data_IF_587255706129
#
_entry.id   IF_587255706129
#
_cell.length_a   1.000
_cell.length_b   1.000
_cell.length_c   1.000
_cell.angle_alpha   90.00
_cell.angle_beta   90.00
_cell.angle_gamma   90.00
#
_symmetry.space_group_name_H-M   'P 1'
#
loop_
_entity.id
_entity.type
_entity.pdbx_description
1 polymer ?
#
# COMPACT_ATOMS: atom_id res chain seq x y z
N UNK A 1 4.96 17.79 21.43
CA UNK A 1 6.54 16.94 20.96
C UNK A 1 6.08 15.98 20.36
N UNK A 2 6.42 15.68 19.05
CA UNK A 2 6.24 14.34 17.98
C UNK A 2 7.18 13.31 18.68
N UNK A 3 6.17 12.44 19.22
CA UNK A 3 7.15 11.15 20.47
C UNK A 3 7.64 10.28 18.94
N UNK A 4 7.19 10.84 17.53
CA UNK A 4 7.64 10.24 16.46
C UNK A 4 8.95 9.39 16.46
N UNK A 5 8.97 8.21 17.09
CA UNK A 5 10.34 7.41 16.97
C UNK A 5 11.16 7.13 15.69
N UNK A 6 12.28 8.36 15.57
CA UNK A 6 12.76 8.18 14.40
C UNK A 6 13.09 6.42 14.05
N UNK A 7 13.06 5.83 13.10
CA UNK A 7 13.30 4.66 12.89
C UNK A 7 14.53 4.40 12.20
N UNK A 8 15.19 6.00 11.61
CA UNK A 8 16.74 5.98 11.39
C UNK A 8 18.10 5.07 12.33
N UNK A 9 17.71 5.49 13.18
CA UNK A 9 18.82 5.45 14.50
C UNK A 9 18.47 3.54 14.63
N UNK A 10 17.16 2.83 13.80
CA UNK A 10 17.43 1.66 14.15
C UNK A 10 17.63 0.75 13.12
N UNK A 11 17.82 0.92 11.67
CA UNK A 11 17.95 0.83 10.56
C UNK A 11 19.04 0.13 10.57
N UNK A 12 20.61 1.21 11.11
CA UNK A 12 21.97 1.65 10.60
C UNK A 12 22.26 2.32 9.23
N UNK A 13 23.24 2.79 9.45
CA UNK A 13 23.91 3.54 8.09
C UNK A 13 24.09 2.32 6.80
N UNK A 14 23.47 2.58 5.72
CA UNK A 14 23.75 1.69 4.30
C UNK A 14 22.76 0.40 4.58
N UNK A 15 21.39 0.42 4.88
CA UNK A 15 20.49 -0.47 4.94
C UNK A 15 19.52 -0.29 3.78
N UNK A 16 19.93 -1.10 2.99
CA UNK A 16 19.06 -1.42 1.24
C UNK A 16 17.69 -2.00 1.53
N UNK A 17 17.00 -1.39 1.80
CA UNK A 17 15.19 -1.81 1.74
C UNK A 17 14.97 -2.62 0.96
N UNK A 18 15.52 -1.84 -0.64
CA UNK A 18 15.32 -3.11 -2.12
C UNK A 18 16.42 -4.17 -2.02
N UNK A 19 17.07 -4.64 -1.01
CA UNK A 19 18.00 -5.79 -1.27
C UNK A 19 17.02 -6.97 -0.99
N UNK A 20 16.40 -7.34 -1.78
CA UNK A 20 15.69 -8.59 -1.67
C UNK A 20 16.86 -9.65 -2.09
N UNK A 21 16.07 -10.98 -0.96
CA UNK A 21 16.71 -12.08 -1.19
C UNK A 21 16.83 -12.90 -2.13
N UNK A 22 16.09 -12.57 -3.03
CA UNK A 22 15.70 -13.34 -4.45
C UNK A 22 15.96 -12.53 -5.89
N UNK A 23 15.24 -13.07 -7.03
CA UNK A 23 15.12 -12.22 -8.04
C UNK A 23 13.55 -11.10 -7.59
N UNK A 24 13.40 -10.27 -6.58
CA UNK A 24 12.86 -9.53 -6.98
C UNK A 24 13.04 -7.97 -7.09
N UNK A 25 12.59 -7.00 -7.40
CA UNK A 25 13.14 -5.71 -7.77
C UNK A 25 12.21 -4.88 -7.61
N UNK A 26 12.35 -3.90 -7.41
CA UNK A 26 11.71 -1.95 -6.87
C UNK A 26 11.48 -1.99 -8.78
N UNK A 27 10.34 -1.21 -9.59
CA UNK A 27 10.30 -1.10 -10.51
C UNK A 27 9.41 0.52 -10.25
N UNK A 28 9.20 0.54 -8.81
CA UNK A 28 8.45 1.91 -8.63
C UNK A 28 8.93 3.37 -9.24
N UNK A 29 8.45 4.18 -10.08
CA UNK A 29 8.56 5.55 -10.63
C UNK A 29 7.95 6.47 -9.73
N UNK A 30 8.62 7.55 -9.56
CA UNK A 30 8.00 9.11 -8.69
C UNK A 30 7.26 8.42 -7.26
N UNK A 31 6.24 9.01 -6.56
CA UNK A 31 6.19 8.96 -4.88
C UNK A 31 4.62 7.93 -5.46
N UNK A 32 4.62 7.56 -4.34
CA UNK A 32 3.43 5.67 -4.30
C UNK A 32 3.84 5.16 -3.56
N UNK A 33 2.51 4.05 -3.92
CA UNK A 33 3.20 2.55 -3.44
C UNK A 33 4.13 1.95 -4.07
N UNK A 34 5.11 1.64 -3.56
CA UNK A 34 5.74 0.39 -4.12
C UNK A 34 5.28 -0.14 -5.01
N UNK A 35 5.88 -0.72 -6.19
CA UNK A 35 5.61 -1.68 -7.39
C UNK A 35 7.23 -2.76 -7.26
N UNK A 36 6.91 -4.29 -6.91
CA UNK A 36 7.84 -4.87 -6.75
C UNK A 36 7.83 -5.77 -8.14
N UNK A 37 8.46 -5.80 -9.05
CA UNK A 37 8.55 -6.86 -9.97
C UNK A 37 8.87 -8.41 -9.32
N UNK A 38 8.67 -9.34 -9.48
CA UNK A 38 9.16 -10.47 -9.24
C UNK A 38 9.46 -11.65 -10.39
N UNK A 39 10.79 -12.14 -10.73
CA UNK A 39 11.11 -12.94 -11.64
C UNK A 39 11.33 -14.57 -11.50
N UNK A 40 9.72 -15.12 -11.04
CA UNK A 40 9.77 -16.41 -10.92
C UNK A 40 10.32 -17.63 -12.14
N UNK A 41 10.52 -18.52 -12.08
CA UNK A 41 11.52 -19.61 -12.71
C UNK A 41 10.21 -20.06 -14.46
N UNK A 42 9.27 -19.71 -14.19
CA UNK A 42 8.07 -19.75 -15.04
C UNK A 42 7.50 -18.33 -15.52
N UNK A 43 7.04 -18.23 -14.61
CA UNK A 43 6.06 -16.31 -14.54
C UNK A 43 6.83 -15.30 -13.94
N UNK A 44 6.62 -14.45 -14.14
CA UNK A 44 6.84 -12.93 -14.00
C UNK A 44 6.23 -12.51 -13.10
N UNK A 45 5.86 -11.88 -12.28
CA UNK A 45 4.52 -11.37 -11.66
C UNK A 45 4.93 -9.68 -10.97
N UNK A 46 4.24 -9.01 -10.62
CA UNK A 46 4.40 -7.51 -10.00
C UNK A 46 3.67 -7.46 -8.90
N UNK A 47 4.06 -7.13 -8.01
CA UNK A 47 2.86 -6.79 -6.98
C UNK A 47 2.64 -4.79 -6.57
N UNK A 48 1.48 -4.62 -7.02
CA UNK A 48 1.17 -3.32 -7.06
C UNK A 48 2.12 -2.91 -8.77
N UNK A 49 1.45 -1.30 -8.62
CA UNK A 49 1.88 -0.92 -10.10
C UNK A 49 1.88 0.67 -9.38
N UNK A 50 2.04 1.31 -7.99
CA UNK A 50 2.23 2.94 -8.20
C UNK A 50 1.26 3.83 -8.81
N UNK A 51 1.41 5.31 -9.37
CA UNK A 51 0.67 5.80 -9.53
C UNK A 51 0.52 6.26 -11.01
N UNK A 52 -0.56 6.51 -11.45
CA UNK A 52 -1.14 6.85 -12.47
C UNK A 52 0.20 8.34 -13.56
N UNK A 53 0.80 9.41 -12.75
CA UNK A 53 1.52 10.06 -13.27
C UNK A 53 2.79 9.83 -13.66
N UNK A 54 3.05 8.77 -12.98
CA UNK A 54 4.09 8.06 -13.74
C UNK A 54 4.18 6.80 -14.16
N UNK A 55 3.05 6.53 -14.79
CA UNK A 55 2.59 4.72 -15.13
C UNK A 55 3.42 4.37 -16.31
N UNK A 56 3.93 4.95 -17.41
CA UNK A 56 5.02 5.16 -18.21
C UNK A 56 6.61 4.67 -17.88
N UNK A 57 6.73 5.09 -17.07
CA UNK A 57 7.86 5.12 -16.61
C UNK A 57 8.11 3.56 -15.60
N UNK A 58 7.77 3.52 -15.04
CA UNK A 58 6.62 2.39 -14.34
C UNK A 58 7.26 1.00 -15.62
N UNK A 59 5.95 1.07 -16.65
CA UNK A 59 6.44 0.27 -17.55
C UNK A 59 7.84 0.32 -18.08
N UNK A 60 8.67 1.24 -18.28
CA UNK A 60 9.56 1.55 -19.09
C UNK A 60 10.74 0.59 -18.09
N UNK A 61 10.39 0.68 -16.35
CA UNK A 61 11.50 0.01 -15.75
C UNK A 61 10.99 -1.28 -15.51
N UNK A 62 10.25 -1.67 -15.91
CA UNK A 62 9.56 -3.23 -15.73
C UNK A 62 9.96 -4.04 -16.69
N UNK A 63 10.06 -3.13 -18.31
CA UNK A 63 10.81 -3.65 -19.31
C UNK A 63 12.41 -4.12 -19.62
N UNK A 64 12.70 -2.96 -18.79
CA UNK A 64 14.40 -2.57 -18.58
C UNK A 64 14.78 -3.66 -18.09
N UNK A 65 14.23 -4.17 -16.61
CA UNK A 65 14.37 -5.06 -15.41
C UNK A 65 14.28 -6.83 -16.51
N UNK A 66 12.89 -6.91 -17.27
CA UNK A 66 12.49 -7.93 -17.74
C UNK A 66 14.13 -8.22 -18.78
N UNK A 67 14.37 -7.48 -19.32
CA UNK A 67 15.27 -7.77 -20.21
C UNK A 67 16.47 -8.28 -19.84
N UNK A 68 16.91 -6.99 -18.65
CA UNK A 68 18.34 -7.90 -17.53
C UNK A 68 18.20 -8.99 -17.07
N UNK A 69 17.33 -9.44 -17.28
CA UNK A 69 16.76 -11.02 -16.72
C UNK A 69 16.51 -12.00 -17.37
N UNK A 70 17.02 -11.51 -19.10
CA UNK A 70 16.45 -12.29 -20.41
C UNK A 70 14.95 -12.55 -20.11
N UNK A 71 14.06 -11.79 -19.66
CA UNK A 71 12.48 -11.83 -19.76
C UNK A 71 12.00 -10.72 -20.92
N UNK A 72 10.83 -11.19 -21.56
CA UNK A 72 9.77 -10.01 -22.25
C UNK A 72 8.33 -9.83 -21.67
N UNK A 73 8.13 -10.80 -20.96
CA UNK A 73 6.63 -10.53 -20.38
C UNK A 73 6.53 -10.63 -19.09
N UNK A 74 5.51 -9.41 -18.92
CA UNK A 74 4.80 -9.50 -17.19
C UNK A 74 3.65 -10.15 -17.48
N UNK A 75 3.46 -11.52 -16.60
CA UNK A 75 2.49 -12.62 -16.72
C UNK A 75 1.45 -12.24 -15.66
N UNK A 76 1.41 -11.40 -14.61
CA UNK A 76 0.67 -11.29 -13.28
C UNK A 76 1.06 -9.93 -12.91
N UNK A 77 -0.31 -9.45 -12.06
CA UNK A 77 -0.34 -8.33 -11.48
C UNK A 77 -0.96 -8.76 -9.63
N UNK A 78 -0.66 -8.11 -8.93
CA UNK A 78 -1.49 -8.35 -7.53
C UNK A 78 -1.36 -7.27 -6.81
N UNK A 79 -2.71 -7.20 -6.89
CA UNK A 79 -3.22 -5.48 -6.09
C UNK A 79 -3.19 -5.82 -5.01
N UNK A 80 -2.59 -5.25 -4.10
CA UNK A 80 -2.89 -5.43 -2.58
C UNK A 80 -4.10 -4.23 -1.93
N UNK A 81 -4.81 -3.34 -2.88
CA UNK A 81 -6.12 -2.45 -2.61
C UNK A 81 -6.40 -2.07 -3.60
N UNK A 82 -7.40 -1.51 -4.04
CA UNK A 82 -8.11 -0.29 -4.58
C UNK A 82 -7.57 1.42 -4.85
N UNK A 83 -6.48 1.49 -3.96
CA UNK A 83 -6.25 3.25 -4.02
C UNK A 83 -5.49 3.49 -5.09
N UNK A 84 -5.66 4.91 -5.34
CA UNK A 84 -5.14 5.10 -6.66
C UNK A 84 -3.44 5.04 -7.00
N UNK A 85 -2.81 5.31 -5.74
CA UNK A 85 -1.17 4.74 -5.69
C UNK A 85 -0.61 3.36 -5.43
N UNK A 86 -1.55 2.92 -5.32
CA UNK A 86 -0.82 1.60 -5.55
C UNK A 86 -1.46 0.43 -7.25
N UNK A 87 -2.52 1.13 -7.70
CA UNK A 87 -2.87 0.85 -8.80
C UNK A 87 -2.77 1.24 -10.31
N UNK A 88 -2.68 2.64 -9.98
CA UNK A 88 -2.76 3.80 -10.52
C UNK A 88 -2.20 4.05 -12.02
N UNK A 89 -1.31 3.20 -12.50
CA UNK A 89 -0.37 2.73 -13.39
C UNK A 89 -0.45 1.71 -14.35
N UNK A 90 -1.98 0.92 -13.67
CA UNK A 90 -2.40 -0.32 -14.23
C UNK A 90 -3.06 -0.55 -15.81
N UNK A 91 -3.84 0.95 -16.39
CA UNK A 91 -3.82 0.92 -17.49
C UNK A 91 -2.58 0.89 -18.31
N UNK A 92 -1.44 1.49 -18.05
CA UNK A 92 -0.22 1.93 -18.47
C UNK A 92 0.59 0.09 -18.69
N UNK A 93 0.67 -1.08 -17.09
CA UNK A 93 0.91 -1.91 -17.75
C UNK A 93 -0.12 -2.98 -18.47
N UNK A 94 -1.56 -2.55 -18.52
CA UNK A 94 -2.55 -3.61 -19.52
C UNK A 94 -1.92 -2.87 -20.89
N UNK A 95 -1.65 -2.14 -21.47
CA UNK A 95 -1.49 -1.37 -22.84
C UNK A 95 -0.09 -1.85 -23.00
N UNK A 96 0.71 -2.59 -22.12
CA UNK A 96 2.37 -2.59 -22.23
C UNK A 96 2.22 -4.06 -22.71
N UNK A 97 1.67 -4.69 -21.98
CA UNK A 97 1.11 -6.53 -21.42
C UNK A 97 0.09 -6.34 -21.63
N UNK A 98 -0.55 -6.92 -22.74
CA UNK A 98 -1.79 -7.06 -23.22
C UNK A 98 -2.40 -8.66 -22.24
N UNK A 99 -1.38 -9.33 -22.16
CA UNK A 99 -1.93 -10.51 -21.86
C UNK A 99 -1.73 -11.15 -20.04
N UNK A 100 -1.30 -9.67 -19.72
CA UNK A 100 -1.31 -9.96 -17.98
C UNK A 100 -2.42 -9.77 -17.41
N UNK A 101 -2.45 -11.25 -16.30
CA UNK A 101 -3.74 -11.42 -15.59
C UNK A 101 -3.65 -10.26 -14.27
N UNK A 102 -4.39 -9.68 -14.14
CA UNK A 102 -4.89 -9.08 -12.69
C UNK A 102 -5.41 -10.05 -11.69
N UNK A 103 -4.81 -9.85 -10.17
CA UNK A 103 -5.09 -10.51 -9.24
C UNK A 103 -5.53 -9.44 -7.72
N UNK A 104 -6.56 -9.79 -7.56
CA UNK A 104 -6.80 -9.01 -6.51
C UNK A 104 -8.14 -9.87 -5.57
N UNK A 105 -8.52 -9.17 -4.24
CA UNK A 105 -9.61 -9.59 -3.62
C UNK A 105 -10.97 -9.21 -4.32
N UNK A 106 -11.71 -10.07 -4.00
CA UNK A 106 -13.15 -10.16 -4.78
C UNK A 106 -13.74 -8.77 -4.42
N UNK A 107 -13.52 -8.06 -3.48
CA UNK A 107 -14.15 -6.64 -2.89
C UNK A 107 -13.43 -5.50 -3.38
N UNK A 108 -12.01 -5.53 -3.89
CA UNK A 108 -11.47 -5.34 -5.20
C UNK A 108 -12.15 -5.24 -6.33
N UNK A 109 -12.38 -6.22 -6.96
CA UNK A 109 -13.34 -6.58 -8.41
C UNK A 109 -14.34 -5.66 -8.41
N UNK A 110 -15.25 -5.77 -7.38
CA UNK A 110 -16.44 -5.41 -7.01
C UNK A 110 -16.37 -3.55 -7.20
N UNK A 111 -15.48 -2.90 -6.16
CA UNK A 111 -14.87 -1.59 -6.36
C UNK A 111 -15.22 -1.41 -7.67
N UNK A 112 -13.49 -1.94 -8.05
CA UNK A 112 -13.24 -1.18 -9.56
C UNK A 112 -14.52 -0.98 -10.86
N UNK A 113 -15.78 -1.97 -10.29
CA UNK A 113 -16.80 -1.73 -11.28
C UNK A 113 -17.92 -0.67 -11.39
N UNK A 114 -17.73 -0.24 -10.27
CA UNK A 114 -18.42 1.23 -9.72
C UNK A 114 -18.13 2.20 -10.43
N UNK A 115 -18.56 3.08 -11.21
CA UNK A 115 -18.62 4.65 -11.61
C UNK A 115 -17.70 5.55 -10.93
N UNK A 116 -18.23 5.52 -9.60
CA UNK A 116 -17.70 6.96 -8.22
C UNK A 116 -16.48 6.10 -7.95
N UNK A 117 -15.98 5.09 -8.08
CA UNK A 117 -14.53 4.50 -7.20
C UNK A 117 -13.60 5.31 -8.54
N UNK A 118 -13.61 4.88 -9.85
CA UNK A 118 -13.31 5.63 -11.16
C UNK A 118 -12.84 7.23 -11.02
N UNK A 119 -14.14 7.59 -10.91
CA UNK A 119 -14.36 8.79 -10.49
C UNK A 119 -13.34 10.00 -9.55
N UNK A 120 -13.42 8.76 -8.21
CA UNK A 120 -12.85 9.47 -7.16
C UNK A 120 -11.18 9.02 -7.48
N UNK A 121 -10.27 7.80 -7.94
CA UNK A 121 -9.41 7.96 -8.84
C UNK A 121 -8.25 8.74 -9.45
N UNK A 122 -9.40 9.00 -10.75
CA UNK A 122 -8.89 10.16 -11.55
C UNK A 122 -8.63 11.22 -10.77
N UNK A 123 -9.76 11.79 -10.07
CA UNK A 123 -9.74 12.88 -9.39
C UNK A 123 -8.24 13.11 -8.26
N UNK A 124 -7.93 12.07 -7.88
CA UNK A 124 -6.59 11.65 -6.41
C UNK A 124 -5.74 12.02 -7.57
N UNK A 125 -5.84 10.97 -8.65
CA UNK A 125 -4.02 10.77 -10.01
C UNK A 125 -4.22 12.00 -10.39
N UNK A 126 -5.21 13.16 -10.73
CA UNK A 126 -5.32 14.05 -11.14
C UNK A 126 -4.51 14.96 -10.31
N UNK A 127 -4.91 15.25 -8.83
CA UNK A 127 -4.28 15.53 -7.64
C UNK A 127 -2.53 15.58 -7.57
N UNK A 128 -2.12 14.45 -8.13
CA UNK A 128 -1.33 13.90 -7.30
C UNK A 128 0.26 14.09 -9.11
N UNK A 129 -0.87 13.98 -10.14
CA UNK A 129 0.21 14.63 -11.19
C UNK A 129 0.01 16.18 -11.28
N UNK A 130 -0.63 16.70 -10.62
CA UNK A 130 -0.25 18.11 -10.53
C UNK A 130 0.12 18.46 -9.59
N UNK A 131 0.65 17.65 -8.33
CA UNK A 131 2.00 18.30 -7.26
C UNK A 131 3.03 17.63 -7.89
N UNK A 132 3.07 16.27 -8.40
CA UNK A 132 4.78 15.78 -8.74
C UNK A 132 4.98 15.94 -10.18
N UNK A 133 4.41 16.50 -11.23
CA UNK A 133 4.69 16.55 -12.62
C UNK A 133 3.64 17.71 -12.84
N UNK A 134 3.48 19.42 -12.98
CA UNK A 134 2.49 20.41 -12.55
C UNK A 134 2.84 20.44 -13.99
N UNK A 135 3.44 20.58 -15.02
CA UNK A 135 3.28 20.90 -16.23
C UNK A 135 2.92 19.68 -17.32
N UNK A 136 2.88 19.12 -16.39
CA UNK A 136 1.88 17.78 -17.56
C UNK A 136 0.63 17.94 -17.34
N UNK A 137 0.22 17.78 -19.24
CA UNK A 137 -1.22 17.88 -19.26
C UNK A 137 -1.80 16.43 -19.34
N UNK A 138 -1.32 15.28 -19.38
CA UNK A 138 -1.35 14.43 -19.41
C UNK A 138 -2.85 13.36 -18.76
N UNK A 139 -3.64 13.05 -19.45
CA UNK A 139 -4.98 12.39 -18.61
C UNK A 139 -4.80 11.20 -17.82
N UNK A 140 -5.53 11.26 -16.55
CA UNK A 140 -4.63 10.04 -15.59
C UNK A 140 -5.85 9.43 -16.26
N UNK A 141 -5.83 7.72 -17.29
CA UNK A 141 -6.41 6.72 -17.29
C UNK A 141 -6.93 5.68 -16.51
N UNK A 142 -8.39 5.36 -16.03
CA UNK A 142 -9.40 5.07 -15.70
C UNK A 142 -10.04 3.38 -16.04
N UNK A 143 -10.07 3.76 -17.25
CA UNK A 143 -11.14 2.59 -17.89
C UNK A 143 -10.44 1.37 -17.78
N UNK A 144 -9.28 0.96 -18.29
CA UNK A 144 -9.02 -0.20 -17.76
C UNK A 144 -8.39 -0.92 -16.34
N UNK A 145 -8.80 -0.07 -15.34
CA UNK A 145 -8.61 -0.25 -14.11
C UNK A 145 -9.92 -1.61 -13.86
N UNK A 146 -8.82 -2.69 -13.79
CA UNK A 146 -10.00 -4.18 -13.09
C UNK A 146 -9.16 -4.98 -12.48
N UNK A 147 -9.88 -6.36 -11.82
CA UNK A 147 -9.56 -7.61 -11.40
C UNK A 147 -9.59 -8.10 -12.45
N UNK A 148 -9.19 -9.25 -12.76
CA UNK A 148 -9.38 -10.78 -13.62
C UNK A 148 -9.81 -11.76 -12.63
N UNK A 149 -9.12 -11.78 -11.94
CA UNK A 149 -9.28 -13.42 -10.65
C UNK A 149 -9.37 -12.60 -9.68
N UNK A 150 -10.48 -12.83 -8.96
CA UNK A 150 -10.83 -12.23 -7.79
C UNK A 150 -10.19 -13.91 -6.80
N UNK A 151 -9.19 -13.56 -5.53
CA UNK A 151 -8.57 -14.35 -5.35
C UNK A 151 -9.08 -14.06 -3.37
N UNK A 152 -9.38 -15.33 -2.55
CA UNK A 152 -9.74 -15.74 -1.49
C UNK A 152 -8.41 -15.57 -0.61
N UNK A 153 -8.58 -15.70 1.05
CA UNK A 153 -7.73 -15.98 1.90
C UNK A 153 -7.30 -17.24 1.67
N UNK A 154 -5.74 -17.38 1.77
CA UNK A 154 -5.06 -18.81 1.34
C UNK A 154 -5.18 -19.10 0.05
N UNK A 155 -5.59 -18.48 -1.10
CA UNK A 155 -5.64 -19.24 -2.50
C UNK A 155 -4.15 -19.11 -2.83
N UNK A 156 -3.92 -19.91 -3.73
CA UNK A 156 -1.76 -19.73 -3.87
C UNK A 156 -1.68 -19.79 -5.43
N UNK A 157 -0.93 -19.05 -5.89
CA UNK A 157 -0.97 -18.80 -7.78
C UNK A 157 0.62 -19.33 -7.63
N UNK A 158 0.88 -20.00 -8.19
CA UNK A 158 2.13 -20.58 -9.02
C UNK A 158 3.21 -19.88 -9.68
N UNK A 159 4.13 -19.45 -9.47
CA UNK A 159 5.02 -18.59 -10.82
C UNK A 159 6.54 -19.67 -11.46
N UNK A 160 6.34 -20.68 -10.88
CA UNK A 160 7.19 -22.14 -11.39
C UNK A 160 7.73 -22.58 -10.13
N UNK A 161 8.39 -22.66 -9.66
CA UNK A 161 9.15 -22.94 -8.00
C UNK A 161 8.46 -22.13 -7.13
N UNK A 162 7.91 -20.85 -7.31
CA UNK A 162 7.92 -19.99 -6.38
C UNK A 162 6.56 -20.15 -6.61
N UNK A 163 6.01 -19.86 -5.10
CA UNK A 163 4.52 -19.57 -4.83
C UNK A 163 3.74 -18.05 -4.42
N UNK A 164 3.09 -17.49 -4.99
CA UNK A 164 2.47 -16.57 -3.58
C UNK A 164 1.04 -17.04 -3.38
N UNK A 165 0.88 -16.82 -1.91
CA UNK A 165 -0.21 -16.81 -1.39
C UNK A 165 -0.81 -16.01 -1.22
N UNK A 166 -2.29 -15.90 -0.99
CA UNK A 166 -3.01 -14.48 -0.93
C UNK A 166 -3.39 -14.64 0.24
N UNK A 167 -3.17 -13.41 1.47
CA UNK A 167 -3.61 -13.45 2.84
C UNK A 167 -4.37 -12.51 2.97
N UNK A 168 -5.97 -12.42 3.19
CA UNK A 168 -6.74 -11.09 3.39
C UNK A 168 -6.73 -10.34 4.25
N UNK A 169 -5.80 -9.12 4.12
CA UNK A 169 -5.68 -7.89 5.70
C UNK A 169 -6.35 -6.62 5.96
N UNK A 170 -7.45 -7.29 5.74
CA UNK A 170 -8.75 -5.86 5.67
C UNK A 170 -7.88 -4.86 7.03
N UNK A 171 -8.52 -3.76 7.03
CA UNK A 171 -8.46 -2.78 8.22
C UNK A 171 -8.33 -1.31 7.72
N UNK A 172 -7.26 -1.42 6.69
CA UNK A 172 -7.25 0.17 5.99
C UNK A 172 -7.99 -0.18 5.07
N UNK A 173 -8.77 -0.93 4.38
CA UNK A 173 -9.38 -0.98 3.35
C UNK A 173 -10.41 -1.82 3.31
N UNK A 174 -11.94 -2.42 2.97
CA UNK A 174 -12.52 -3.75 3.22
C UNK A 174 -11.88 -4.65 1.62
N UNK A 175 -11.26 -4.65 1.03
CA UNK A 175 -10.44 -4.88 -0.31
C UNK A 175 -8.88 -5.32 -0.17
N UNK A 176 -8.32 -5.20 1.31
CA UNK A 176 -6.82 -5.22 1.99
C UNK A 176 -6.32 -6.03 1.57
N UNK A 177 -5.63 -6.82 1.29
CA UNK A 177 -4.85 -8.42 0.62
C UNK A 177 -3.07 -7.83 1.43
N UNK A 178 -2.54 -9.14 1.56
CA UNK A 178 -1.09 -9.11 1.71
C UNK A 178 -0.87 -10.28 0.58
N UNK A 179 0.35 -10.40 0.55
CA UNK A 179 0.84 -11.24 -0.58
C UNK A 179 2.25 -12.15 -0.09
N UNK A 180 2.39 -13.51 -0.01
CA UNK A 180 3.45 -13.83 0.91
C UNK A 180 4.21 -14.94 -0.26
N UNK A 181 5.57 -14.94 -0.51
CA UNK A 181 5.97 -15.48 -1.55
C UNK A 181 6.92 -16.30 -1.14
N UNK A 182 6.84 -17.78 -1.46
CA UNK A 182 7.58 -18.58 -0.85
C UNK A 182 8.45 -19.24 -2.61
N UNK A 183 9.88 -20.03 -2.19
CA UNK A 183 10.59 -20.12 -0.48
C UNK A 183 11.06 -19.12 -0.33
N UNK A 184 11.13 -17.87 -0.94
CA UNK A 184 12.10 -16.62 -0.39
C UNK A 184 11.64 -15.76 0.87
N UNK A 185 10.56 -16.27 1.88
CA UNK A 185 10.05 -15.98 3.23
C UNK A 185 9.66 -14.62 2.49
N UNK A 186 9.53 -13.91 1.73
CA UNK A 186 8.40 -12.78 1.91
C UNK A 186 7.10 -12.40 2.01
N UNK A 187 7.19 -11.32 3.39
CA UNK A 187 5.68 -10.92 2.96
C UNK A 187 5.36 -9.54 2.38
N UNK A 188 4.39 -9.20 1.45
CA UNK A 188 4.57 -8.35 0.89
C UNK A 188 3.10 -7.70 1.74
N UNK A 189 3.02 -6.68 2.54
CA UNK A 189 2.15 -6.33 3.02
C UNK A 189 1.29 -5.29 2.46
N UNK A 190 -0.20 -4.79 3.10
CA UNK A 190 -0.75 -4.06 2.84
C UNK A 190 -0.90 -2.68 4.17
N UNK A 191 -1.29 -1.74 3.71
CA UNK A 191 -1.39 -0.68 4.89
C UNK A 191 -2.39 -0.80 5.84
N UNK A 192 -2.95 -2.06 6.18
CA UNK A 192 -3.64 -2.34 6.53
C UNK A 192 -2.73 -2.82 8.35
N UNK A 193 -1.57 -3.20 7.93
CA UNK A 193 -0.38 -3.24 9.01
C UNK A 193 0.56 -2.16 9.18
N UNK A 194 -0.09 -1.22 8.28
CA UNK A 194 1.25 0.14 8.70
C UNK A 194 2.08 0.45 7.28
N UNK A 195 2.23 1.70 7.54
CA UNK A 195 3.21 2.01 6.64
C UNK A 195 4.45 2.86 7.09
N UNK A 196 5.37 2.93 6.58
CA UNK A 196 7.10 3.73 6.86
C UNK A 196 6.64 5.02 6.13
N UNK A 197 6.49 6.25 6.63
CA UNK A 197 6.41 7.63 5.95
C UNK A 197 7.74 7.82 5.52
N UNK A 198 8.13 9.04 5.00
CA UNK A 198 9.50 9.63 4.22
C UNK A 198 10.46 10.02 5.38
N UNK A 199 9.60 10.51 7.33
CA UNK A 199 10.00 10.70 8.14
C UNK A 199 10.25 9.86 9.11
N UNK A 200 10.42 8.66 8.46
CA UNK A 200 10.33 7.34 8.91
C UNK A 200 9.44 7.12 10.59
N UNK A 201 8.58 7.56 10.30
CA UNK A 201 7.68 7.26 11.46
C UNK A 201 6.60 6.12 10.92
N UNK A 202 6.44 5.51 11.61
CA UNK A 202 5.26 4.51 11.43
C UNK A 202 3.71 4.73 11.60
N UNK A 203 3.22 4.64 10.63
CA UNK A 203 2.05 5.34 10.02
C UNK A 203 0.85 4.45 9.72
N UNK A 204 -0.41 4.63 10.54
CA UNK A 204 -1.18 3.53 10.96
C UNK A 204 -2.35 4.14 10.31
N UNK A 205 -3.12 3.87 8.80
CA UNK A 205 -3.85 4.65 7.70
C UNK A 205 -5.09 3.46 7.94
N UNK A 206 -5.85 3.46 9.14
CA UNK A 206 -7.22 2.44 9.37
C UNK A 206 -8.25 3.40 8.93
N UNK A 207 -8.60 2.83 7.63
CA UNK A 207 -9.47 3.70 7.61
C UNK A 207 -10.68 2.76 7.68
N UNK A 208 -10.87 1.97 7.57
CA UNK A 208 -12.41 0.92 7.82
C UNK A 208 -12.47 0.58 9.44
N UNK A 209 -11.41 -0.30 9.94
CA UNK A 209 -11.62 -0.90 10.79
C UNK A 209 -10.34 -1.23 11.79
N UNK A 210 -10.38 -0.91 13.16
CA UNK A 210 -9.34 -0.65 13.74
C UNK A 210 -9.27 -2.67 14.34
N UNK A 211 -10.42 -3.09 14.35
CA UNK A 211 -10.51 -4.25 15.33
C UNK A 211 -10.55 -5.29 13.69
N UNK A 212 -10.85 -5.23 12.19
CA UNK A 212 -10.19 -5.98 11.24
C UNK A 212 -8.45 -5.65 11.04
N UNK A 213 -7.68 -4.77 11.33
CA UNK A 213 -6.45 -4.38 11.12
C UNK A 213 -5.53 -5.46 12.12
N UNK A 214 -6.03 -5.34 13.29
CA UNK A 214 -5.93 -5.99 14.34
C UNK A 214 -5.61 -7.64 13.57
N UNK A 215 -6.71 -7.61 13.39
CA UNK A 215 -6.76 -9.26 13.19
C UNK A 215 -5.81 -9.72 11.50
N UNK A 216 -5.74 -8.49 10.65
CA UNK A 216 -4.82 -8.89 9.66
C UNK A 216 -3.03 -9.09 10.03
N UNK A 217 -2.96 -7.79 11.81
CA UNK A 217 -1.82 -7.78 11.99
C UNK A 217 -1.40 -9.16 12.63
N UNK A 218 -2.30 -10.12 13.32
CA UNK A 218 -1.94 -11.28 13.94
C UNK A 218 -2.20 -12.37 13.00
N UNK A 219 -2.40 -12.78 11.59
CA UNK A 219 -2.47 -13.10 10.29
C UNK A 219 -1.65 -13.01 9.65
N UNK A 220 -0.83 -11.97 9.65
CA UNK A 220 0.56 -11.56 8.84
C UNK A 220 1.73 -11.84 9.88
N UNK A 221 1.61 -11.38 11.00
CA UNK A 221 2.71 -12.25 12.16
C UNK A 221 2.34 -13.72 12.49
N UNK A 222 1.70 -14.02 12.51
CA UNK A 222 1.79 -15.82 12.33
C UNK A 222 2.26 -16.79 10.73
N UNK A 223 1.96 -15.59 9.84
CA UNK A 223 2.83 -16.24 8.79
C UNK A 223 4.33 -16.97 9.28
N UNK A 224 5.02 -15.79 9.92
CA UNK A 224 6.24 -16.06 10.63
C UNK A 224 7.11 -15.39 9.28
N UNK A 225 7.24 -14.88 8.68
CA UNK A 225 7.80 -14.32 7.13
C UNK A 225 9.01 -13.75 7.69
N UNK A 226 9.92 -13.75 6.96
CA UNK A 226 11.53 -13.99 7.37
C UNK A 226 11.87 -12.37 6.37
N UNK A 227 11.07 -12.11 5.38
CA UNK A 227 11.24 -10.74 5.22
C UNK A 227 9.64 -9.87 5.29
N UNK A 228 9.64 -8.74 5.44
CA UNK A 228 8.75 -7.71 5.28
C UNK A 228 9.06 -6.90 4.48
N UNK A 229 8.12 -6.91 3.50
CA UNK A 229 7.37 -5.82 2.47
C UNK A 229 6.99 -5.10 2.44
N UNK A 230 7.01 -3.25 3.36
CA UNK A 230 6.21 -2.21 3.46
C UNK A 230 5.83 -1.55 2.13
N UNK A 231 4.49 -1.39 2.04
CA UNK A 231 3.92 -1.13 0.53
C UNK A 231 4.33 0.35 0.39
N UNK A 232 4.64 1.27 0.94
CA UNK A 232 5.36 2.57 0.47
C UNK A 232 6.77 2.63 1.21
N UNK A 233 7.25 1.87 1.03
CA UNK A 233 8.48 1.70 2.03
C UNK A 233 9.75 0.53 1.24
N UNK A 234 9.34 -0.58 1.61
CA UNK A 234 10.03 -1.60 0.85
C UNK A 234 10.40 -2.47 2.06
N UNK A 235 11.87 -3.54 1.97
CA UNK A 235 12.29 -4.56 3.18
C UNK A 235 12.06 -3.61 4.68
N UNK A 236 11.91 -4.16 5.52
CA UNK A 236 12.50 -3.74 6.69
C UNK A 236 13.51 -4.99 7.44
N UNK A 237 14.54 -4.28 8.20
CA UNK A 237 15.53 -5.25 8.74
C UNK A 237 14.90 -6.29 9.55
N UNK A 238 15.34 -7.38 9.30
CA UNK A 238 14.54 -8.81 9.65
C UNK A 238 14.49 -8.67 11.62
N UNK A 239 15.78 -8.32 11.85
CA UNK A 239 15.46 -7.85 13.53
C UNK A 239 14.91 -7.03 13.87
N UNK A 240 14.22 -6.37 12.69
CA UNK A 240 12.77 -5.40 13.68
C UNK A 240 11.79 -5.70 13.26
N UNK A 241 11.61 -6.88 12.96
CA UNK A 241 10.02 -7.97 12.45
C UNK A 241 8.68 -7.56 13.77
N UNK A 242 9.62 -8.30 14.66
CA UNK A 242 8.42 -7.93 15.93
C UNK A 242 8.50 -6.64 16.31
N UNK A 243 9.55 -5.88 16.51
CA UNK A 243 9.42 -4.78 16.76
C UNK A 243 8.47 -4.13 16.16
N UNK A 244 8.66 -3.86 14.90
CA UNK A 244 7.57 -3.03 14.10
C UNK A 244 6.26 -3.58 14.16
N UNK A 245 6.06 -5.14 14.83
CA UNK A 245 4.66 -5.23 14.56
C UNK A 245 4.02 -4.19 15.85
N UNK A 246 4.62 -4.77 16.98
CA UNK A 246 4.61 -3.96 18.47
C UNK A 246 4.31 -2.75 18.36
N UNK A 247 5.01 -1.86 17.35
CA UNK A 247 4.73 -0.13 17.25
C UNK A 247 3.56 -0.20 16.33
N UNK A 248 3.19 -0.82 15.39
CA UNK A 248 2.30 -0.68 14.54
C UNK A 248 0.79 -0.78 15.65
N UNK A 249 0.64 -1.97 16.25
CA UNK A 249 -0.24 -2.26 17.20
C UNK A 249 -0.34 -0.78 18.22
N UNK A 250 1.00 -0.56 18.75
CA UNK A 250 0.86 0.40 20.05
C UNK A 250 0.35 2.29 19.05
N UNK A 251 0.84 2.32 17.80
CA UNK A 251 0.37 3.03 17.00
C UNK A 251 -1.35 3.51 16.45
N UNK A 252 -2.08 2.04 16.65
CA UNK A 252 -3.38 1.62 16.23
C UNK A 252 -4.08 2.23 17.70
N UNK A 253 -3.81 1.90 18.86
CA UNK A 253 -3.94 2.43 19.87
C UNK A 253 -4.40 3.82 20.58
N UNK A 254 -3.09 4.54 20.16
CA UNK A 254 -2.61 5.79 20.22
C UNK A 254 -4.11 6.68 19.87
N UNK A 255 -3.91 5.73 18.18
CA UNK A 255 -4.58 6.80 17.38
C UNK A 255 -6.32 6.40 18.00
N UNK A 256 -6.41 5.89 17.98
CA UNK A 256 -8.20 5.44 19.02
C UNK A 256 -8.25 5.99 20.24
N UNK A 257 -7.48 6.33 20.65
CA UNK A 257 -6.88 6.66 22.20
C UNK A 257 -7.66 8.49 21.84
N UNK A 258 -6.23 8.97 20.88
CA UNK A 258 -6.68 10.49 21.10
C UNK A 258 -8.03 10.90 20.38
N UNK A 259 -8.79 9.74 19.27
CA UNK A 259 -9.68 10.30 18.85
C UNK A 259 -10.50 10.53 20.14
N UNK A 260 -10.95 9.31 21.14
CA UNK A 260 -11.58 9.20 22.19
C UNK A 260 -11.56 10.07 23.18
N UNK A 261 -10.19 10.97 23.28
CA UNK A 261 -9.87 12.05 24.16
C UNK A 261 -10.30 13.35 23.36
N UNK A 262 -10.76 13.41 21.71
CA UNK A 262 -11.59 14.45 21.07
C UNK A 262 -12.62 14.37 21.73
N UNK A 263 -13.56 13.25 21.43
CA UNK A 263 -15.05 13.11 21.96
C UNK A 263 -15.19 13.47 22.66
N UNK A 264 -14.51 13.43 24.56
CA UNK A 264 -14.34 13.17 25.72
C UNK A 264 -14.60 15.37 25.88
N UNK A 265 -14.03 15.55 25.27
CA UNK A 265 -13.81 17.17 25.12
C UNK A 265 -15.00 18.17 24.17
N UNK A 266 -15.84 17.12 23.58
CA UNK A 266 -16.63 17.67 22.83
C UNK A 266 -16.65 18.23 21.26
N UNK A 267 -15.54 17.57 20.68
CA UNK A 267 -14.84 18.23 19.80
C UNK A 267 -16.31 17.52 18.59
N UNK A 268 -17.00 19.05 17.20
CA UNK A 268 -17.36 18.38 16.56
C UNK A 268 -16.21 17.67 15.66
N UNK A 269 -16.92 16.98 14.29
CA UNK A 269 -16.77 16.27 13.32
C UNK A 269 -15.28 17.08 12.44
N UNK A 270 -15.68 18.45 11.99
CA UNK A 270 -14.47 19.42 11.31
C UNK A 270 -13.20 19.72 12.60
N UNK A 271 -13.69 19.96 13.91
CA UNK A 271 -12.68 20.37 14.70
C UNK A 271 -11.51 19.04 15.43
N UNK A 272 -12.44 17.29 15.44
CA UNK A 272 -11.77 16.69 15.55
C UNK A 272 -10.63 16.27 13.72
N UNK A 273 -11.36 16.46 12.99
CA UNK A 273 -10.52 17.05 11.31
C UNK A 273 -9.25 18.00 11.54
N UNK A 274 -9.01 19.07 11.85
CA UNK A 274 -8.56 20.25 12.25
C UNK A 274 -6.97 19.59 12.81
N UNK A 275 -7.78 19.43 14.08
CA UNK A 275 -6.98 18.88 14.89
C UNK A 275 -6.00 17.45 14.64
N UNK A 276 -6.52 16.82 13.39
CA UNK A 276 -6.23 15.70 12.78
C UNK A 276 -5.26 16.03 12.19
N UNK A 277 -5.13 17.27 11.13
CA UNK A 277 -5.01 18.00 10.27
C UNK A 277 -3.34 18.62 11.07
N UNK A 278 -3.11 19.23 11.84
CA UNK A 278 -2.43 19.60 12.78
C UNK A 278 -1.28 19.18 13.51
N UNK A 279 -2.52 18.00 13.31
CA UNK A 279 -0.96 17.25 14.68
C UNK A 279 0.00 16.28 13.46
N UNK A 280 -0.62 15.90 12.34
CA UNK A 280 0.12 14.75 11.02
C UNK A 280 0.22 15.39 9.79
N UNK A 281 -0.42 16.60 9.53
CA UNK A 281 -0.02 17.00 8.05
C UNK A 281 1.21 18.18 8.50
N UNK A 282 2.53 18.09 7.92
CA UNK A 282 3.68 18.41 7.49
C UNK A 282 4.13 18.91 6.71
N UNK A 283 5.35 19.23 6.73
CA UNK A 283 6.52 19.84 4.95
C UNK A 283 6.39 18.18 4.58
N UNK A 284 7.04 17.06 5.30
CA UNK A 284 7.13 16.11 4.77
C UNK A 284 5.68 15.47 4.38
N UNK A 285 4.67 15.41 4.65
CA UNK A 285 3.62 14.76 4.41
C UNK A 285 2.86 15.25 3.18
N UNK A 286 3.47 17.14 2.93
CA UNK A 286 2.86 17.56 2.21
C UNK A 286 3.36 17.23 0.58
N UNK A 287 4.59 16.45 1.12
CA UNK A 287 5.80 16.14 -0.35
C UNK A 287 5.47 14.42 -0.72
N UNK A 288 4.88 13.65 0.20
CA UNK A 288 4.49 12.44 0.11
C UNK A 288 2.67 12.18 -0.62
N UNK A 289 1.82 13.00 -0.25
CA UNK A 289 0.64 13.00 -1.10
C UNK A 289 -0.34 14.40 -0.73
N UNK A 290 -1.22 14.38 -1.78
CA UNK A 290 -2.01 15.64 -2.05
C UNK A 290 -2.54 15.88 -0.64
N UNK A 291 -2.91 16.99 -0.36
CA UNK A 291 -3.90 17.80 0.79
C UNK A 291 -5.07 16.80 0.89
N UNK A 292 -5.95 16.85 -0.21
CA UNK A 292 -7.08 16.25 -0.83
C UNK A 292 -7.04 14.73 -0.21
N UNK A 293 -5.74 13.96 -0.12
CA UNK A 293 -6.02 12.43 0.04
C UNK A 293 -6.04 12.50 1.21
N UNK A 294 -4.75 13.67 2.09
CA UNK A 294 -4.67 13.34 2.98
C UNK A 294 -6.09 13.17 3.93
N UNK A 295 -6.73 14.31 3.91
CA UNK A 295 -8.06 14.83 4.69
C UNK A 295 -9.26 13.85 4.33
N UNK A 296 -9.40 13.24 3.18
CA UNK A 296 -10.12 12.17 2.98
C UNK A 296 -9.73 10.89 3.60
N UNK A 297 -8.49 10.58 3.83
CA UNK A 297 -8.35 9.84 4.95
C UNK A 297 -8.15 10.03 6.23
N UNK A 298 -8.05 11.19 7.10
CA UNK A 298 -8.03 11.36 7.98
C UNK A 298 -9.71 11.32 8.94
N UNK A 299 -10.55 11.98 7.32
CA UNK A 299 -12.00 12.23 8.38
C UNK A 299 -12.50 10.25 7.99
N UNK A 300 -11.84 9.16 7.27
CA UNK A 300 -12.28 7.92 7.37
C UNK A 300 -11.63 7.27 8.82
N UNK A 301 -9.80 8.00 9.14
CA UNK A 301 -9.65 7.19 10.16
C UNK A 301 -10.45 7.74 11.61
N UNK A 302 -10.73 9.37 11.49
CA UNK A 302 -11.43 9.44 12.45
C UNK A 302 -12.93 8.39 13.17
N UNK A 303 -13.98 8.35 11.64
CA UNK A 303 -14.94 7.54 11.74
C UNK A 303 -14.29 6.17 11.91
N UNK A 304 -13.45 5.57 11.48
CA UNK A 304 -12.95 4.15 12.22
C UNK A 304 -12.83 4.29 13.74
N UNK A 305 -12.02 5.04 14.34
CA UNK A 305 -11.87 5.10 15.72
C UNK A 305 -13.02 5.46 16.51
N UNK A 306 -13.95 6.13 15.81
CA UNK A 306 -15.05 6.46 16.84
C UNK A 306 -16.18 5.23 16.74
N UNK A 307 -15.58 4.65 15.65
CA UNK A 307 -16.85 2.79 15.66
C UNK A 307 -16.41 2.26 16.53
N UNK A 308 -14.87 1.98 16.69
CA UNK A 308 -13.83 1.38 17.17
C UNK A 308 -14.46 1.20 19.17
N UNK A 309 -14.69 2.68 19.44
CA UNK A 309 -15.14 3.26 20.76
C UNK A 309 -16.82 2.74 20.98
N UNK A 310 -17.40 2.61 20.30
CA UNK A 310 -18.85 2.29 20.35
C UNK A 310 -19.08 0.89 20.48
N UNK A 311 -17.93 -0.20 19.65
CA UNK A 311 -18.21 -1.58 19.68
C UNK A 311 -17.66 -2.10 21.30
N UNK A 312 -17.10 -1.70 22.49
CA UNK A 312 -16.33 -1.61 23.08
C UNK A 312 -17.36 -1.61 24.42
#
# INVERSE_FOLDING_TARGET
MKDDIEIFNVFGDGFDRFAFPGKQYRVTAGCGGEAILIIGSEKTAIIDCGMAYCGGDVVKNIKDKLAEEGRNTLDLAFLTHSHYDHMGALPYIRRAFPEVIIYGSTHCQEILQRPNAKVLMKKLGTAARDLYRPDSKEEIPVDDLAVDIALKDGDMVSLGNETIQAIEAKGHTDCSMAYALEPDGILFTSESTGIVEAGLAINTPILKSFADAMTSLKKCKEYGAKYICLPHFGLIPQDFNEEYWMRFQQGCEDRVKMVQEMKKEGLDADQMLERYRDRYWDPIMEQEQPIEAFLINAKNIIKAALRALDEK
#
